data_IF_941325131237
#
_entry.id   IF_941325131237
#
_cell.length_a   1.000
_cell.length_b   1.000
_cell.length_c   1.000
_cell.angle_alpha   90.00
_cell.angle_beta   90.00
_cell.angle_gamma   90.00
#
_symmetry.space_group_name_H-M   'P 1'
#
loop_
_entity.id
_entity.type
_entity.pdbx_description
1 polymer ?
#
# COMPACT_ATOMS: atom_id res chain seq x y z
N UNK A 1 29.90 -12.93 3.67
CA UNK A 1 29.05 -12.95 3.27
C UNK A 1 28.22 -12.88 3.27
N UNK A 2 27.92 -12.96 3.05
CA UNK A 2 27.43 -12.81 3.61
C UNK A 2 26.35 -12.45 3.42
N UNK A 3 26.76 -12.37 3.63
CA UNK A 3 25.60 -12.14 3.70
C UNK A 3 24.40 -11.54 3.64
N UNK A 4 25.30 -11.68 4.17
CA UNK A 4 24.06 -11.54 4.09
C UNK A 4 23.46 -11.96 4.07
N UNK A 5 23.21 -11.55 3.46
CA UNK A 5 22.21 -11.46 3.57
C UNK A 5 21.05 -11.92 3.28
N UNK A 6 21.23 -11.65 3.65
CA UNK A 6 20.53 -12.17 4.35
C UNK A 6 19.18 -11.55 5.08
N UNK A 7 19.48 -10.53 5.83
CA UNK A 7 18.95 -9.43 6.25
C UNK A 7 18.26 -8.43 5.93
N UNK A 8 18.40 -8.74 4.46
CA UNK A 8 17.22 -8.18 3.43
C UNK A 8 16.19 -8.96 3.16
N UNK A 9 15.81 -9.97 3.33
CA UNK A 9 14.71 -11.16 3.69
C UNK A 9 14.08 -10.78 4.37
N UNK A 10 13.92 -9.37 5.49
CA UNK A 10 13.00 -9.38 6.34
C UNK A 10 12.09 -8.14 5.49
N UNK A 11 12.13 -7.80 4.66
CA UNK A 11 11.15 -6.75 3.81
C UNK A 11 10.12 -7.36 3.25
N UNK A 12 9.24 -7.06 2.94
CA UNK A 12 7.91 -7.55 2.40
C UNK A 12 7.86 -7.22 1.22
N UNK A 13 7.55 -7.88 -0.14
CA UNK A 13 7.63 -7.89 -1.06
C UNK A 13 6.55 -8.36 -1.70
N UNK A 14 6.16 -7.67 -2.45
CA UNK A 14 4.97 -8.10 -3.08
C UNK A 14 5.15 -8.68 -4.33
N UNK A 15 4.58 -10.21 -4.46
CA UNK A 15 5.71 -11.34 -5.04
C UNK A 15 4.67 -11.36 -6.45
N UNK A 16 3.09 -11.22 -6.46
CA UNK A 16 2.19 -11.26 -7.25
C UNK A 16 0.83 -10.57 -7.44
N UNK A 17 0.35 -10.23 -8.54
CA UNK A 17 -1.00 -10.25 -8.37
C UNK A 17 -1.93 -10.28 -9.60
N UNK A 18 -3.29 -10.20 -9.50
CA UNK A 18 -3.93 -10.44 -10.69
C UNK A 18 -5.21 -10.14 -9.94
N UNK A 19 -6.37 -10.87 -11.04
CA UNK A 19 -7.68 -10.31 -10.90
C UNK A 19 -8.17 -10.49 -9.31
N UNK A 20 -8.58 -9.75 -8.59
CA UNK A 20 -9.20 -9.74 -7.18
C UNK A 20 -8.22 -10.42 -5.89
N UNK A 21 -6.81 -9.79 -6.08
CA UNK A 21 -5.64 -10.40 -5.18
C UNK A 21 -4.42 -9.62 -5.54
N UNK A 22 -3.55 -9.53 -4.39
CA UNK A 22 -2.29 -9.42 -4.38
C UNK A 22 -1.75 -10.61 -3.41
N UNK A 23 -0.36 -10.69 -4.02
CA UNK A 23 0.41 -11.90 -2.95
C UNK A 23 1.35 -11.03 -2.23
N UNK A 24 1.48 -10.62 -1.18
CA UNK A 24 3.12 -10.29 -0.57
C UNK A 24 3.92 -11.57 0.35
N UNK A 25 4.87 -11.69 -0.14
CA UNK A 25 6.00 -12.99 0.40
C UNK A 25 4.99 -14.25 -0.23
N UNK A 26 4.93 -14.12 -1.16
CA UNK A 26 4.27 -15.83 -1.63
C UNK A 26 3.13 -16.47 -0.99
N UNK A 27 2.05 -15.20 -0.23
CA UNK A 27 0.74 -15.22 0.07
C UNK A 27 0.01 -14.59 0.01
N UNK A 28 -1.46 -15.10 -0.58
CA UNK A 28 -2.90 -14.00 -0.99
C UNK A 28 -3.11 -13.63 -0.57
N UNK A 29 -3.20 -12.28 -0.58
CA UNK A 29 -4.20 -11.13 -0.06
C UNK A 29 -5.58 -11.20 -0.82
N UNK A 30 -7.03 -11.32 -0.38
CA UNK A 30 -7.96 -11.19 -1.38
C UNK A 30 -8.82 -9.99 -0.87
N UNK A 31 -8.80 -9.74 0.09
CA UNK A 31 -9.18 -8.10 0.47
C UNK A 31 -8.32 -6.40 0.86
N UNK A 32 -8.46 -5.24 1.15
CA UNK A 32 -7.35 -4.30 0.74
C UNK A 32 -6.59 -4.50 2.18
N UNK A 33 -5.17 -3.81 1.98
CA UNK A 33 -4.14 -4.40 3.09
C UNK A 33 -3.71 -3.23 3.18
N UNK A 34 -2.80 -2.75 3.43
CA UNK A 34 -1.59 -1.80 3.84
C UNK A 34 -0.47 -2.85 3.64
N UNK A 35 0.41 -3.06 3.01
CA UNK A 35 2.01 -3.42 2.44
C UNK A 35 2.95 -2.36 3.26
N UNK A 36 3.82 -2.46 4.41
CA UNK A 36 5.47 -1.74 4.79
C UNK A 36 5.93 -2.65 4.76
N UNK A 37 7.69 -2.28 4.12
CA UNK A 37 8.52 -3.13 4.07
C UNK A 37 8.72 -3.77 5.75
N UNK A 38 7.85 -3.39 6.86
CA UNK A 38 8.86 -4.40 8.06
C UNK A 38 7.22 -4.74 8.57
N UNK A 39 5.88 -4.17 8.31
CA UNK A 39 4.90 -4.54 8.54
C UNK A 39 3.78 -4.95 7.45
N UNK A 40 2.66 -5.71 7.78
CA UNK A 40 1.52 -5.79 6.92
C UNK A 40 -0.02 -5.64 7.61
N UNK A 41 -0.53 -4.95 7.46
CA UNK A 41 -1.67 -4.47 7.92
C UNK A 41 -3.04 -5.46 6.87
N UNK A 42 -3.34 -6.59 7.15
CA UNK A 42 -4.43 -7.20 6.53
C UNK A 42 -5.93 -6.68 7.17
N UNK A 43 -6.60 -6.70 5.87
CA UNK A 43 -7.96 -6.17 6.06
C UNK A 43 -8.26 -5.00 6.74
N UNK A 44 -7.97 -4.38 5.77
CA UNK A 44 -7.93 -2.63 5.82
C UNK A 44 -9.27 -2.69 5.10
N UNK A 45 -10.44 -1.62 5.82
CA UNK A 45 -11.15 -1.56 6.05
C UNK A 45 -11.81 -1.01 4.60
N UNK A 46 -11.62 -0.97 3.44
CA UNK A 46 -12.03 -0.34 2.48
C UNK A 46 -11.91 -1.08 1.20
N UNK A 47 -13.12 -1.68 1.17
CA UNK A 47 -14.09 -2.58 -0.21
C UNK A 47 -13.32 -1.92 -1.42
N UNK A 48 -13.44 -0.20 -1.65
CA UNK A 48 -13.79 0.27 -2.83
C UNK A 48 -13.45 1.83 -2.70
N UNK A 49 -12.66 2.08 -3.31
CA UNK A 49 -12.30 4.09 -3.80
C UNK A 49 -13.60 5.08 -3.21
N UNK A 50 -14.67 4.45 -2.94
CA UNK A 50 -15.68 4.86 -3.07
C UNK A 50 -16.12 4.98 -0.80
N UNK A 51 -15.74 4.28 -0.52
CA UNK A 51 -15.87 3.85 0.99
C UNK A 51 -14.89 4.46 2.00
N UNK A 52 -13.65 5.02 1.25
CA UNK A 52 -12.46 5.59 1.72
C UNK A 52 -12.92 6.72 2.60
N UNK A 53 -12.56 6.67 3.96
CA UNK A 53 -12.88 7.61 4.75
C UNK A 53 -12.02 8.11 5.55
N UNK A 54 -12.19 9.73 6.31
CA UNK A 54 -11.01 10.50 6.99
C UNK A 54 -10.53 9.36 8.41
N UNK A 55 -11.03 8.55 8.54
CA UNK A 55 -10.71 7.41 9.70
C UNK A 55 -9.67 6.66 8.49
N UNK A 56 -9.94 5.90 7.75
CA UNK A 56 -8.73 4.76 7.14
C UNK A 56 -7.86 5.90 6.53
N UNK A 57 -7.60 7.27 6.44
CA UNK A 57 -6.45 7.40 5.99
C UNK A 57 -5.65 7.90 7.37
N UNK A 58 -6.37 8.06 8.60
CA UNK A 58 -5.90 8.55 9.71
C UNK A 58 -4.95 7.12 10.01
N UNK A 59 -5.74 6.04 10.03
CA UNK A 59 -4.89 4.82 10.16
C UNK A 59 -3.83 4.60 9.45
N UNK A 60 -3.57 5.19 7.87
CA UNK A 60 -2.38 5.26 7.54
C UNK A 60 -0.85 6.26 7.83
N UNK A 61 -1.73 7.25 8.77
CA UNK A 61 -0.70 8.73 9.37
C UNK A 61 -0.29 7.82 10.44
N UNK A 62 -0.94 6.95 11.29
CA UNK A 62 -0.21 6.28 12.13
C UNK A 62 0.58 5.80 12.59
N UNK A 63 0.61 4.79 11.09
CA UNK A 63 1.65 4.22 10.80
C UNK A 63 3.05 4.83 10.36
N UNK A 64 3.21 6.37 10.28
CA UNK A 64 4.25 6.83 10.49
C UNK A 64 4.87 6.56 8.55
N UNK A 65 4.80 6.70 7.92
CA UNK A 65 5.61 6.34 6.32
C UNK A 65 5.71 7.35 6.19
N UNK A 66 6.55 7.63 5.06
CA UNK A 66 7.39 8.92 4.40
C UNK A 66 6.42 8.98 3.32
N UNK A 67 5.83 8.04 2.97
CA UNK A 67 5.23 8.18 1.53
C UNK A 67 3.91 6.64 1.86
N UNK A 68 2.76 7.25 0.89
CA UNK A 68 1.65 6.33 0.77
C UNK A 68 1.48 6.41 -0.58
N UNK A 69 1.14 5.31 -1.39
CA UNK A 69 0.91 4.49 -2.50
C UNK A 69 -0.37 3.80 -2.20
N UNK A 70 -1.29 4.86 -3.06
CA UNK A 70 -2.85 4.64 -2.38
C UNK A 70 -3.53 3.89 -3.81
N UNK A 71 -3.41 2.21 -4.05
CA UNK A 71 -4.01 1.90 -4.88
C UNK A 71 -4.94 1.63 -5.26
N UNK A 72 -6.10 2.68 -6.31
CA UNK A 72 -7.53 2.49 -6.21
C UNK A 72 -8.14 1.80 -6.89
N UNK A 73 -8.17 0.17 -7.30
CA UNK A 73 -8.39 -0.92 -7.82
C UNK A 73 -8.04 -0.85 -9.11
N UNK A 74 -8.97 -1.69 -9.72
CA UNK A 74 -8.69 -1.69 -11.25
C UNK A 74 -8.14 -0.95 -12.22
N UNK A 75 -9.41 0.31 -11.70
CA UNK A 75 -8.87 1.90 -13.05
C UNK A 75 -8.29 2.84 -11.61
N UNK A 76 -7.74 3.46 -12.64
CA UNK A 76 -6.78 4.73 -11.55
C UNK A 76 -8.13 5.86 -11.53
N UNK A 77 -8.37 6.02 -10.58
CA UNK A 77 -9.55 7.79 -9.48
C UNK A 77 -8.93 7.69 -8.85
N UNK A 78 -9.51 9.57 -8.32
CA UNK A 78 -9.01 10.08 -7.45
C UNK A 78 -9.32 10.35 -6.63
N UNK A 79 -9.24 9.67 -4.58
CA UNK A 79 -10.23 10.34 -4.17
C UNK A 79 -10.10 12.01 -3.77
N UNK A 80 -11.45 12.31 -2.71
CA UNK A 80 -11.46 13.78 -2.83
C UNK A 80 -10.27 14.14 -2.04
N UNK A 81 -9.43 15.42 -2.33
CA UNK A 81 -8.71 15.97 -2.00
C UNK A 81 -8.30 16.29 0.03
N UNK A 82 -9.86 16.45 0.13
CA UNK A 82 -9.28 16.58 1.74
C UNK A 82 -9.15 15.15 2.44
N UNK A 83 -9.31 14.41 1.86
CA UNK A 83 -8.97 12.97 2.85
C UNK A 83 -7.08 12.99 2.41
N UNK A 84 -6.55 13.26 1.80
CA UNK A 84 -5.32 13.56 1.37
C UNK A 84 -4.93 14.74 2.33
N UNK A 85 -5.20 15.37 2.91
CA UNK A 85 -4.71 16.66 3.31
C UNK A 85 -3.93 16.41 4.73
N UNK A 86 -5.29 14.91 5.51
CA UNK A 86 -4.75 14.83 6.74
C UNK A 86 -3.10 14.10 6.96
N UNK A 87 -2.58 13.36 5.37
CA UNK A 87 -1.50 13.12 5.14
C UNK A 87 -0.44 14.36 5.39
N UNK A 88 -0.98 15.13 4.25
CA UNK A 88 0.39 16.33 4.14
C UNK A 88 0.71 16.83 5.41
N UNK A 89 -0.80 16.92 5.89
CA UNK A 89 -0.23 17.96 7.61
C UNK A 89 0.61 16.92 8.46
N UNK A 90 0.78 15.25 7.94
CA UNK A 90 1.64 14.97 9.05
C UNK A 90 2.96 14.93 8.23
N UNK A 91 3.00 15.75 7.21
CA UNK A 91 4.32 15.55 6.69
C UNK A 91 4.52 13.87 5.76
N UNK A 92 3.72 13.50 5.48
CA UNK A 92 3.34 12.20 4.64
C UNK A 92 3.09 12.37 3.47
N UNK A 93 4.22 12.00 2.09
CA UNK A 93 3.87 11.73 0.31
C UNK A 93 2.80 11.37 0.56
N UNK A 94 1.75 11.41 -0.55
CA UNK A 94 1.10 10.64 -0.92
C UNK A 94 0.88 10.40 -2.79
N UNK A 95 1.17 9.46 -3.22
CA UNK A 95 1.06 9.39 -4.40
C UNK A 95 -0.35 8.19 -4.87
N UNK A 96 -1.36 8.46 -5.97
CA UNK A 96 -3.00 7.70 -6.11
C UNK A 96 -2.28 7.09 -7.76
N UNK A 97 -2.67 5.86 -7.75
CA UNK A 97 -2.37 4.75 -8.51
C UNK A 97 -3.14 4.26 -8.67
N UNK A 98 -3.35 3.09 -9.73
CA UNK A 98 -4.12 1.96 -10.16
C UNK A 98 -3.60 0.96 -9.09
N UNK A 99 -4.24 -0.04 -8.75
CA UNK A 99 -3.60 -1.25 -7.31
C UNK A 99 -2.39 -1.75 -7.99
N UNK A 100 -2.49 -1.84 -9.42
CA UNK A 100 -1.37 -2.78 -9.89
C UNK A 100 -0.02 -2.02 -9.99
N UNK A 101 -0.24 -0.70 -10.52
CA UNK A 101 0.80 0.06 -10.17
C UNK A 101 1.50 0.34 -9.16
N UNK A 102 0.49 0.24 -7.93
CA UNK A 102 0.90 0.72 -6.51
C UNK A 102 2.09 -0.25 -5.92
N UNK A 103 1.25 -1.94 -6.70
CA UNK A 103 2.24 -3.01 -6.26
C UNK A 103 3.61 -2.77 -6.84
N UNK A 104 3.73 -2.14 -8.02
CA UNK A 104 4.79 -2.20 -8.76
C UNK A 104 6.30 -0.83 -8.39
N UNK A 105 5.25 0.26 -7.93
CA UNK A 105 5.87 1.20 -7.40
C UNK A 105 6.66 0.97 -5.75
N UNK A 106 5.74 0.05 -5.37
CA UNK A 106 5.90 0.06 -3.66
C UNK A 106 7.35 -0.90 -4.10
N UNK A 107 7.37 -2.22 -4.63
CA UNK A 107 8.40 -2.83 -4.76
C UNK A 107 9.64 -2.20 -4.73
N UNK A 108 10.04 -1.01 -5.69
CA UNK A 108 11.02 -0.60 -5.93
C UNK A 108 11.37 0.42 -4.99
N UNK A 109 10.45 0.95 -4.72
CA UNK A 109 11.38 2.21 -3.05
C UNK A 109 11.14 1.69 -2.17
N UNK A 110 10.78 0.08 -2.05
CA UNK A 110 11.19 -0.79 -0.59
C UNK A 110 12.53 -1.03 -0.58
N UNK A 111 12.58 -1.42 -1.78
CA UNK A 111 14.48 -2.18 -2.39
C UNK A 111 15.51 -0.68 -2.19
N UNK A 112 14.72 0.26 -2.24
CA UNK A 112 15.75 1.72 -2.43
C UNK A 112 15.93 1.77 -0.65
N UNK A 113 15.25 1.28 -0.17
CA UNK A 113 15.35 1.37 1.70
C UNK A 113 14.50 2.63 2.18
N UNK A 114 13.13 3.02 1.45
CA UNK A 114 11.88 3.65 1.47
C UNK A 114 11.16 3.05 2.24
N UNK A 115 10.63 4.25 3.56
CA UNK A 115 9.80 3.52 4.30
C UNK A 115 8.28 4.06 3.57
N UNK A 116 8.08 3.45 2.38
CA UNK A 116 6.76 3.23 1.74
C UNK A 116 5.73 2.28 2.15
N UNK A 117 4.50 2.70 2.11
CA UNK A 117 3.25 2.28 2.53
C UNK A 117 2.43 2.38 1.29
N UNK A 118 2.37 0.86 0.97
CA UNK A 118 0.78 0.87 -0.70
C UNK A 118 -0.01 0.28 0.37
N UNK A 119 -1.04 1.36 0.10
CA UNK A 119 -2.37 1.05 0.50
C UNK A 119 -3.47 0.58 -0.67
N UNK A 120 -3.54 -0.82 -0.89
CA UNK A 120 -3.82 -1.54 -1.74
C UNK A 120 -5.50 -1.84 -1.95
N UNK A 121 -6.24 -1.32 -2.68
CA UNK A 121 -7.66 -0.93 -2.44
C UNK A 121 -7.88 -2.66 -3.29
N UNK A 122 -8.31 -3.64 -3.06
CA UNK A 122 -8.62 -5.06 -3.42
C UNK A 122 -10.51 -5.07 -3.29
N UNK A 123 -11.52 -4.49 -4.48
CA UNK A 123 -12.41 -4.79 -4.31
C UNK A 123 -13.02 -5.61 -5.55
N UNK A 124 -14.19 -5.61 -5.04
CA UNK A 124 -14.83 -6.60 -6.57
C UNK A 124 -14.61 -6.47 -8.20
N UNK A 125 -13.94 -5.16 -8.39
CA UNK A 125 -13.61 -4.64 -9.90
C UNK A 125 -11.89 -4.77 -9.62
N UNK A 126 -11.70 -4.95 -9.07
CA UNK A 126 -10.32 -5.29 -9.15
C UNK A 126 -9.75 -6.75 -9.85
#
# INVERSE_FOLDING_TARGET
MKLHLSRNTSKNSITAYGRGYVAVNGERYERSLIVMPDRIVADWDVPSLDSLTQHNIEALAVLKPELVLLGTGEILRFPDSRLLATLFSAAIGAETMDTRAACRTYNILAEEGRNVAAALIIGSDF
#
